data_IF_608564534072
#
_entry.id   IF_608564534072
#
_cell.length_a   1.000
_cell.length_b   1.000
_cell.length_c   1.000
_cell.angle_alpha   90.00
_cell.angle_beta   90.00
_cell.angle_gamma   90.00
#
_symmetry.space_group_name_H-M   'P 1'
#
loop_
_entity.id
_entity.type
_entity.pdbx_description
1 polymer ?
#
# COMPACT_ATOMS: atom_id res chain seq x y z
N UNK A 1 55.68 20.90 72.15
CA UNK A 1 54.27 20.34 72.21
C UNK A 1 54.08 20.59 70.91
N UNK A 2 54.37 19.60 70.10
CA UNK A 2 54.32 19.68 68.80
C UNK A 2 53.25 19.51 68.14
N UNK A 3 52.53 19.95 67.00
CA UNK A 3 51.30 19.32 66.48
C UNK A 3 51.60 19.29 64.97
N UNK A 4 51.90 17.90 64.09
CA UNK A 4 52.18 17.89 63.09
C UNK A 4 50.69 17.54 62.56
N UNK A 5 50.85 18.71 61.49
CA UNK A 5 49.79 18.43 60.45
C UNK A 5 50.27 17.63 59.19
N UNK A 6 49.33 16.38 59.01
CA UNK A 6 49.79 15.69 57.86
C UNK A 6 48.92 15.84 56.81
N UNK A 7 48.95 16.53 56.12
CA UNK A 7 48.11 16.69 54.79
C UNK A 7 47.93 15.47 53.93
N UNK A 8 46.93 15.00 53.54
CA UNK A 8 46.67 14.36 52.80
C UNK A 8 46.41 14.68 51.62
N UNK A 9 46.98 14.64 50.30
CA UNK A 9 47.02 15.11 49.16
C UNK A 9 45.83 13.86 48.39
N UNK A 10 44.84 13.93 48.34
CA UNK A 10 43.70 13.58 47.66
C UNK A 10 43.91 13.54 45.99
N UNK A 11 44.94 12.39 45.59
CA UNK A 11 44.81 12.98 43.83
C UNK A 11 43.05 12.48 43.31
N UNK A 12 42.74 13.35 43.06
CA UNK A 12 40.72 13.13 42.19
C UNK A 12 41.90 12.63 40.85
N UNK A 13 41.65 11.10 40.86
CA UNK A 13 42.06 10.65 39.16
C UNK A 13 40.38 10.25 38.01
N UNK A 14 40.94 11.60 38.00
CA UNK A 14 39.49 11.76 36.97
C UNK A 14 40.09 10.69 35.38
N UNK A 15 39.49 9.46 35.95
CA UNK A 15 39.19 8.61 34.89
C UNK A 15 38.00 9.22 33.70
N UNK A 16 38.69 9.94 32.61
CA UNK A 16 38.22 10.21 31.62
C UNK A 16 38.03 9.02 30.42
N UNK A 17 36.47 8.47 30.72
CA UNK A 17 36.01 6.93 29.56
C UNK A 17 36.23 8.28 28.34
N UNK A 18 37.29 8.17 28.04
CA UNK A 18 37.25 8.38 26.42
C UNK A 18 36.44 7.30 25.38
N UNK A 19 35.38 7.19 25.55
CA UNK A 19 34.42 6.64 24.62
C UNK A 19 35.08 6.20 23.83
N UNK A 20 35.68 4.96 23.36
CA UNK A 20 36.02 4.24 22.03
C UNK A 20 34.84 4.34 20.91
N UNK A 21 35.15 5.26 20.31
CA UNK A 21 34.10 5.48 19.08
C UNK A 21 33.97 3.85 18.38
N UNK A 22 32.81 2.92 18.47
CA UNK A 22 32.65 1.97 17.42
C UNK A 22 33.04 2.45 16.36
N UNK A 23 34.26 1.66 15.15
CA UNK A 23 34.38 2.38 14.01
C UNK A 23 34.10 1.20 13.45
N UNK A 24 33.53 0.14 13.72
CA UNK A 24 33.05 -1.20 13.14
C UNK A 24 31.45 -0.40 12.70
N UNK A 25 30.78 -0.39 11.49
CA UNK A 25 29.57 -0.11 10.68
C UNK A 25 28.91 -1.45 11.27
N UNK A 26 29.05 -2.80 11.01
CA UNK A 26 28.60 -4.13 11.85
C UNK A 26 28.24 -3.93 12.94
N UNK A 27 29.13 -3.30 13.97
CA UNK A 27 28.79 -3.55 15.23
C UNK A 27 27.66 -2.66 15.63
N UNK A 28 26.80 -3.64 17.01
CA UNK A 28 25.93 -3.21 17.26
C UNK A 28 25.36 -1.76 18.02
N UNK A 29 26.45 -1.63 18.51
CA UNK A 29 26.64 -0.04 19.17
C UNK A 29 27.10 0.93 18.24
N UNK A 30 27.51 0.45 16.86
CA UNK A 30 27.85 1.51 16.22
C UNK A 30 26.18 2.53 15.56
N UNK A 31 26.82 4.17 16.00
CA UNK A 31 26.31 5.09 15.49
C UNK A 31 25.66 5.32 14.22
N UNK A 32 24.82 4.87 13.30
CA UNK A 32 24.77 5.07 12.08
C UNK A 32 23.98 6.42 11.67
N UNK A 33 23.40 7.03 12.40
CA UNK A 33 22.64 8.54 12.55
C UNK A 33 23.19 9.49 14.02
N UNK A 34 23.63 10.81 13.59
CA UNK A 34 23.42 11.30 15.04
C UNK A 34 23.04 12.91 14.50
N UNK A 35 22.79 13.80 15.69
CA UNK A 35 22.59 15.34 15.46
C UNK A 35 21.69 15.67 16.69
N UNK A 36 21.12 17.04 16.85
CA UNK A 36 21.00 17.63 18.23
C UNK A 36 19.69 16.61 18.72
N UNK A 37 19.75 15.58 19.84
CA UNK A 37 19.22 15.44 20.48
C UNK A 37 18.59 14.03 19.73
N UNK A 38 19.28 13.50 18.81
CA UNK A 38 19.27 12.07 17.60
C UNK A 38 20.09 11.56 17.84
N UNK A 39 20.50 10.30 18.25
CA UNK A 39 21.31 9.27 17.97
C UNK A 39 20.52 7.77 17.51
N UNK A 40 20.81 7.34 16.61
CA UNK A 40 20.87 5.62 15.82
C UNK A 40 21.30 4.77 16.10
N UNK A 41 21.31 3.88 16.43
CA UNK A 41 22.55 2.87 16.76
C UNK A 41 21.87 2.20 15.55
N UNK A 42 23.21 0.88 15.19
CA UNK A 42 22.57 0.03 14.33
C UNK A 42 21.93 -1.32 14.72
N UNK A 43 21.86 -1.25 16.34
CA UNK A 43 21.10 -2.53 16.45
C UNK A 43 19.58 -1.82 16.22
N UNK A 44 19.16 -0.78 16.74
CA UNK A 44 17.75 -0.30 16.08
C UNK A 44 17.83 -0.13 14.89
N UNK A 45 18.59 -0.07 14.14
CA UNK A 45 18.58 0.00 12.68
C UNK A 45 18.22 -1.60 12.02
N UNK A 46 18.79 -2.26 12.40
CA UNK A 46 18.56 -3.82 12.30
C UNK A 46 17.04 -3.85 12.61
N UNK A 47 17.14 -3.59 13.98
CA UNK A 47 15.46 -4.04 14.61
C UNK A 47 13.85 -3.99 13.91
N UNK A 48 14.45 -2.31 13.00
CA UNK A 48 13.20 -1.93 12.09
C UNK A 48 13.33 -2.35 10.83
N UNK A 49 14.25 -2.27 10.20
CA UNK A 49 14.41 -3.68 9.08
C UNK A 49 14.12 -4.85 9.21
N UNK A 50 14.40 -5.65 9.92
CA UNK A 50 14.11 -6.80 10.33
C UNK A 50 12.51 -7.17 10.59
N UNK A 51 11.45 -5.87 11.36
CA UNK A 51 10.64 -5.29 11.26
C UNK A 51 10.17 -5.31 9.78
N UNK A 52 10.29 -4.68 9.54
CA UNK A 52 9.91 -4.56 7.86
C UNK A 52 10.01 -5.87 6.62
N UNK A 53 10.74 -6.32 7.23
CA UNK A 53 11.03 -7.48 6.66
C UNK A 53 9.65 -8.85 6.66
N UNK A 54 9.83 -8.96 8.04
CA UNK A 54 8.63 -10.02 8.90
C UNK A 54 7.37 -9.42 8.65
N UNK A 55 6.53 -8.59 7.85
CA UNK A 55 5.48 -7.96 6.94
C UNK A 55 5.58 -8.56 6.12
N UNK A 56 6.36 -8.53 5.61
CA UNK A 56 6.02 -9.43 3.88
C UNK A 56 7.19 -11.26 4.62
N UNK A 57 6.88 -11.73 5.07
CA UNK A 57 7.62 -12.92 5.47
C UNK A 57 8.46 -13.51 5.02
N UNK A 58 9.59 -11.99 4.99
CA UNK A 58 10.92 -12.41 4.21
C UNK A 58 12.00 -12.46 5.60
N UNK A 59 13.31 -12.71 5.41
CA UNK A 59 14.74 -12.92 5.94
C UNK A 59 15.63 -12.18 5.30
N UNK A 60 16.06 -11.52 6.17
CA UNK A 60 17.72 -10.67 5.51
C UNK A 60 18.58 -11.34 4.56
N UNK A 61 18.29 -12.78 4.67
CA UNK A 61 18.77 -13.89 4.24
C UNK A 61 18.87 -14.44 2.55
N UNK A 62 17.60 -14.28 2.62
CA UNK A 62 16.63 -13.80 1.17
C UNK A 62 16.65 -12.58 0.65
N UNK A 63 17.29 -11.51 0.90
CA UNK A 63 17.46 -10.13 0.33
C UNK A 63 18.36 -9.77 -0.35
N UNK A 64 18.52 -10.14 -1.40
CA UNK A 64 19.78 -9.62 -2.24
C UNK A 64 20.36 -8.19 -1.63
N UNK A 65 21.84 -8.36 -1.73
CA UNK A 65 22.43 -7.46 -0.94
C UNK A 65 22.25 -5.77 -1.39
N UNK A 66 21.68 -5.64 -2.37
CA UNK A 66 21.66 -4.03 -3.18
C UNK A 66 20.54 -3.42 -2.52
N UNK A 67 19.56 -4.45 -2.63
CA UNK A 67 17.96 -4.39 -2.05
C UNK A 67 18.00 -3.97 -0.54
N UNK A 68 18.68 -4.85 0.09
CA UNK A 68 19.07 -4.41 1.47
C UNK A 68 19.46 -3.18 2.00
N UNK A 69 20.77 -2.78 1.30
CA UNK A 69 21.30 -1.90 1.64
C UNK A 69 20.30 -0.35 1.07
N UNK A 70 19.73 -0.52 0.27
CA UNK A 70 18.63 0.56 -0.15
C UNK A 70 17.37 0.50 0.60
N UNK A 71 16.92 -0.66 1.32
CA UNK A 71 16.17 -0.52 2.43
C UNK A 71 16.34 -0.23 3.99
N UNK A 72 18.08 -0.40 4.14
CA UNK A 72 18.49 0.43 5.18
C UNK A 72 18.30 1.70 5.29
N UNK A 73 18.80 2.12 4.21
CA UNK A 73 18.88 3.52 3.89
C UNK A 73 17.34 4.19 3.86
N UNK A 74 16.43 4.01 3.24
CA UNK A 74 15.12 4.09 3.58
C UNK A 74 14.28 3.97 4.90
N UNK A 75 14.81 3.06 5.60
CA UNK A 75 14.69 2.86 7.58
C UNK A 75 15.04 3.86 7.68
N UNK A 76 16.59 3.95 7.73
CA UNK A 76 17.71 5.08 8.49
C UNK A 76 16.87 6.01 8.35
N UNK A 77 16.56 6.87 7.03
CA UNK A 77 15.99 7.99 7.03
C UNK A 77 14.40 8.36 7.37
N UNK A 78 13.95 7.10 7.30
CA UNK A 78 11.88 7.46 8.40
C UNK A 78 12.44 7.51 9.47
N UNK A 79 13.75 6.74 10.37
CA UNK A 79 13.65 7.07 11.53
C UNK A 79 14.14 8.25 11.90
N UNK A 80 14.91 8.86 11.01
CA UNK A 80 15.78 10.13 11.22
C UNK A 80 14.64 11.24 11.50
N UNK A 81 14.02 10.99 10.50
CA UNK A 81 12.42 11.61 9.80
C UNK A 81 11.49 11.85 11.11
N UNK A 82 11.00 10.79 11.77
CA UNK A 82 10.50 10.54 13.22
C UNK A 82 11.28 11.02 14.33
N UNK A 83 12.77 10.95 14.29
CA UNK A 83 13.07 11.78 15.57
C UNK A 83 13.17 12.80 15.64
N UNK A 84 13.79 13.89 14.28
CA UNK A 84 13.71 15.41 14.15
C UNK A 84 12.32 15.71 14.67
N UNK A 85 11.04 15.19 13.37
CA UNK A 85 9.41 15.62 14.30
C UNK A 85 9.40 15.63 15.52
N UNK A 86 9.59 14.26 16.11
CA UNK A 86 9.28 13.69 17.48
C UNK A 86 10.17 14.91 18.59
N UNK A 87 11.37 15.54 18.26
CA UNK A 87 11.92 16.42 19.12
C UNK A 87 11.17 18.09 18.62
N UNK A 88 10.75 18.13 17.37
CA UNK A 88 10.63 18.96 17.20
C UNK A 88 8.56 19.12 18.42
N UNK A 89 7.90 18.60 17.72
CA UNK A 89 6.69 17.89 18.51
C UNK A 89 6.60 18.41 20.05
N UNK A 90 7.40 17.79 20.84
CA UNK A 90 7.86 18.03 22.51
C UNK A 90 8.62 19.81 22.66
N UNK A 91 8.19 20.96 22.03
CA UNK A 91 8.83 21.65 22.24
C UNK A 91 7.00 22.39 22.28
N UNK A 92 6.22 22.07 21.98
CA UNK A 92 4.95 22.23 21.65
C UNK A 92 4.02 21.13 22.34
N UNK A 93 3.70 20.34 23.17
CA UNK A 93 3.30 18.93 23.53
C UNK A 93 1.90 19.20 23.81
N UNK A 94 1.04 17.99 22.84
CA UNK A 94 -0.22 18.19 22.67
C UNK A 94 -1.08 17.63 24.09
N UNK A 95 -1.77 18.67 24.77
CA UNK A 95 -2.18 18.67 26.02
C UNK A 95 -2.76 17.18 26.57
N UNK A 96 -3.40 16.66 25.62
CA UNK A 96 -4.11 15.37 25.97
C UNK A 96 -3.45 13.76 24.91
N UNK A 97 -2.37 14.01 24.54
CA UNK A 97 -1.76 12.98 23.69
C UNK A 97 -2.01 11.70 24.71
N UNK A 98 -1.67 11.36 25.53
CA UNK A 98 -1.63 10.54 26.79
C UNK A 98 -3.01 9.89 26.52
N UNK A 99 -3.61 10.98 26.81
CA UNK A 99 -5.03 10.13 27.33
C UNK A 99 -5.92 9.76 25.76
N UNK A 100 -5.35 10.04 24.74
CA UNK A 100 -6.37 9.70 23.20
C UNK A 100 -5.33 8.72 22.91
N UNK A 101 -4.22 8.34 23.22
CA UNK A 101 -3.37 7.08 22.68
C UNK A 101 -3.99 6.05 23.45
N UNK A 102 -4.15 6.18 24.75
CA UNK A 102 -5.16 5.26 25.58
C UNK A 102 -6.40 4.71 25.03
N UNK A 103 -6.97 5.65 24.57
CA UNK A 103 -8.67 5.55 23.79
C UNK A 103 -8.38 4.65 22.22
N UNK A 104 -7.37 5.30 21.73
CA UNK A 104 -6.75 4.88 20.61
C UNK A 104 -6.76 2.99 20.53
N UNK A 105 -5.58 2.54 21.90
CA UNK A 105 -5.42 1.49 21.62
C UNK A 105 -6.41 0.57 22.39
N UNK A 106 -7.51 1.09 23.14
CA UNK A 106 -8.77 0.40 23.68
C UNK A 106 -9.67 0.28 22.05
N UNK A 107 -9.22 1.13 21.39
CA UNK A 107 -10.56 1.07 20.02
C UNK A 107 -9.69 -0.08 19.48
N UNK A 108 -8.22 -0.42 19.36
CA UNK A 108 -7.57 -1.44 18.48
C UNK A 108 -7.72 -2.56 19.05
N UNK A 109 -7.99 -3.02 20.64
CA UNK A 109 -8.05 -3.86 20.89
C UNK A 109 -9.43 -4.37 20.77
N UNK A 110 -10.57 -3.70 21.15
CA UNK A 110 -11.59 -4.35 20.20
C UNK A 110 -11.78 -4.77 19.02
N UNK A 111 -10.75 -4.66 18.27
CA UNK A 111 -10.87 -4.83 16.74
C UNK A 111 -10.88 -6.92 16.71
N UNK A 112 -9.80 -7.03 17.36
CA UNK A 112 -9.46 -8.32 18.12
C UNK A 112 -10.70 -9.21 18.33
N UNK A 113 -11.09 -10.51 18.09
CA UNK A 113 -12.03 -11.17 18.77
C UNK A 113 -11.89 -11.72 20.14
N UNK A 114 -10.26 -11.63 20.87
CA UNK A 114 -10.57 -11.98 22.20
C UNK A 114 -9.49 -11.31 22.49
N UNK A 115 -8.80 -10.80 23.46
CA UNK A 115 -7.79 -10.13 24.36
C UNK A 115 -6.64 -11.14 24.15
N UNK A 116 -7.19 -12.15 24.21
CA UNK A 116 -5.51 -13.42 24.23
C UNK A 116 -4.69 -13.14 22.82
N UNK A 117 -5.89 -13.00 21.54
CA UNK A 117 -5.60 -13.08 20.14
C UNK A 117 -4.68 -11.21 20.31
N UNK A 118 -5.03 -10.46 21.10
CA UNK A 118 -4.42 -9.46 20.97
C UNK A 118 -2.96 -9.57 21.13
N UNK A 119 -2.74 -10.28 22.49
CA UNK A 119 -1.67 -10.45 23.23
C UNK A 119 -0.97 -11.32 22.69
N UNK A 120 -1.29 -12.22 21.49
CA UNK A 120 -0.32 -12.96 20.81
C UNK A 120 0.15 -11.97 19.64
N UNK A 121 -0.68 -11.22 19.16
CA UNK A 121 -0.36 -10.25 17.83
C UNK A 121 0.79 -9.26 18.13
N UNK A 122 0.93 -9.05 19.85
CA UNK A 122 2.00 -8.05 20.25
C UNK A 122 3.21 -9.34 20.46
N UNK A 123 2.89 -10.19 21.23
CA UNK A 123 4.10 -11.19 21.00
C UNK A 123 5.09 -11.73 19.48
N UNK A 124 3.69 -11.79 18.37
CA UNK A 124 4.18 -12.09 17.04
C UNK A 124 5.24 -10.59 16.45
N UNK A 125 4.64 -9.09 16.88
CA UNK A 125 5.52 -8.18 16.85
C UNK A 125 6.80 -8.07 17.37
N UNK A 126 6.81 -8.22 18.22
CA UNK A 126 7.96 -8.97 19.55
C UNK A 126 7.86 -7.34 20.17
N UNK A 127 7.05 -6.71 20.27
CA UNK A 127 6.36 -5.38 21.69
C UNK A 127 5.89 -5.69 22.30
N UNK A 128 5.53 -5.19 23.21
CA UNK A 128 4.51 -4.66 24.25
C UNK A 128 3.40 -3.80 24.15
N UNK A 129 2.30 -3.86 25.22
CA UNK A 129 0.89 -2.95 25.32
C UNK A 129 1.76 -1.75 25.56
N UNK A 130 2.63 -1.43 26.52
CA UNK A 130 2.99 -0.05 26.82
C UNK A 130 4.67 0.79 25.89
N UNK A 131 4.76 -0.18 24.88
CA UNK A 131 5.60 0.02 24.07
C UNK A 131 4.61 0.85 22.52
N UNK A 132 3.44 0.04 22.47
CA UNK A 132 2.53 0.18 21.51
C UNK A 132 2.19 1.35 21.72
N UNK A 133 1.22 2.02 23.27
CA UNK A 133 0.67 2.83 23.91
C UNK A 133 1.93 4.31 23.50
N UNK A 134 3.25 4.07 23.73
CA UNK A 134 4.24 4.79 23.60
C UNK A 134 4.18 5.50 21.99
N UNK A 135 3.87 4.59 21.20
CA UNK A 135 3.93 5.12 19.71
C UNK A 135 3.24 5.54 19.49
N UNK A 136 1.94 4.70 19.97
CA UNK A 136 0.44 5.87 19.72
C UNK A 136 1.32 7.44 19.56
N UNK A 137 0.98 7.50 21.11
CA UNK A 137 1.53 8.52 21.82
C UNK A 137 2.37 9.35 20.60
N UNK A 138 3.60 8.88 20.52
CA UNK A 138 4.30 9.89 19.42
C UNK A 138 3.88 10.06 18.51
N UNK A 139 3.07 9.19 17.80
CA UNK A 139 2.26 9.47 16.22
C UNK A 139 1.36 10.52 16.68
N UNK A 140 0.57 10.63 17.49
CA UNK A 140 0.04 11.68 17.45
C UNK A 140 0.29 12.93 17.90
N UNK A 141 1.41 12.93 18.75
CA UNK A 141 2.43 14.21 18.73
C UNK A 141 3.03 14.73 17.42
N UNK A 142 3.81 13.87 16.54
CA UNK A 142 3.82 14.17 15.39
C UNK A 142 2.82 14.51 14.52
N UNK A 143 1.38 13.69 14.37
CA UNK A 143 0.75 13.89 13.32
C UNK A 143 -0.16 15.38 13.76
N UNK A 144 0.27 15.93 14.73
CA UNK A 144 -0.57 17.20 15.64
C UNK A 144 0.20 18.26 15.38
N UNK A 145 1.79 18.50 15.11
CA UNK A 145 2.73 18.94 14.76
C UNK A 145 2.62 18.79 13.10
N UNK A 146 2.69 18.18 12.42
CA UNK A 146 2.43 18.12 10.88
C UNK A 146 1.50 18.84 10.31
N UNK A 147 0.09 19.25 11.17
CA UNK A 147 -1.40 19.77 11.01
C UNK A 147 -0.71 21.20 11.68
N UNK A 148 -0.53 21.16 12.35
CA UNK A 148 -0.38 22.57 12.92
C UNK A 148 1.18 23.56 12.18
N UNK A 149 1.99 22.55 11.59
CA UNK A 149 3.45 23.27 11.00
C UNK A 149 2.77 23.24 9.11
N UNK A 150 1.99 22.44 8.79
CA UNK A 150 2.04 21.85 7.06
C UNK A 150 0.44 22.47 6.67
N UNK A 151 -0.62 21.89 7.38
CA UNK A 151 -2.05 22.51 7.34
C UNK A 151 -2.23 23.77 6.87
N UNK A 152 -1.67 24.87 7.17
CA UNK A 152 -1.71 26.54 7.30
C UNK A 152 -1.07 26.77 5.87
N UNK A 153 0.48 26.05 4.97
CA UNK A 153 0.89 26.72 4.31
C UNK A 153 0.20 25.50 3.29
N UNK A 154 -1.14 24.78 3.55
CA UNK A 154 -1.61 24.30 1.95
C UNK A 154 -2.88 25.54 1.87
N UNK A 155 -2.59 26.19 0.96
CA UNK A 155 -3.49 26.68 -0.19
C UNK A 155 -4.28 25.81 -0.84
N UNK A 156 -5.35 25.63 -1.59
CA UNK A 156 -6.32 24.89 -2.01
C UNK A 156 -5.87 25.03 -3.22
N UNK A 157 -5.58 24.26 -4.29
CA UNK A 157 -5.38 24.21 -6.09
C UNK A 157 -6.12 24.99 -6.55
N UNK A 158 -5.73 25.83 -6.99
CA UNK A 158 -6.52 26.80 -8.12
C UNK A 158 -7.25 26.31 -9.61
N UNK A 159 -8.18 26.72 -10.01
CA UNK A 159 -9.09 26.19 -10.91
C UNK A 159 -7.82 26.46 -12.39
N UNK A 160 -6.60 27.15 -12.44
CA UNK A 160 -5.60 26.95 -13.06
C UNK A 160 -5.01 25.74 -12.91
N UNK A 161 -4.35 25.06 -12.08
CA UNK A 161 -3.68 24.12 -11.51
C UNK A 161 -3.90 22.96 -11.97
N UNK A 162 -5.90 23.20 -11.78
CA UNK A 162 -6.30 21.68 -11.80
C UNK A 162 -6.34 22.07 -13.35
N UNK A 163 -6.79 22.39 -14.17
CA UNK A 163 -6.94 22.91 -15.82
C UNK A 163 -5.51 22.20 -16.70
N UNK A 164 -4.32 22.63 -15.51
CA UNK A 164 -3.30 22.35 -16.52
C UNK A 164 -3.16 21.06 -16.43
N UNK A 165 -3.23 20.13 -14.90
CA UNK A 165 -2.78 19.15 -14.39
C UNK A 165 -3.99 17.87 -15.57
N UNK A 166 -4.83 18.54 -15.75
CA UNK A 166 -5.97 17.36 -16.72
C UNK A 166 -5.57 17.55 -18.25
N UNK A 167 -4.75 18.71 -18.54
CA UNK A 167 -4.00 18.83 -19.97
C UNK A 167 -3.25 18.16 -20.29
N UNK A 168 -2.36 18.29 -19.74
CA UNK A 168 -1.04 17.60 -19.48
C UNK A 168 -0.94 16.00 -19.32
N UNK A 169 -2.00 15.41 -18.44
CA UNK A 169 -2.73 13.93 -18.51
C UNK A 169 -3.49 13.49 -18.94
N UNK A 170 -3.84 13.18 -20.76
CA UNK A 170 -5.12 13.25 -21.07
C UNK A 170 -5.57 11.91 -21.13
N UNK A 171 -4.23 10.60 -20.95
CA UNK A 171 -4.30 9.98 -20.95
C UNK A 171 -5.11 8.81 -19.58
N UNK A 172 -5.13 9.51 -18.41
CA UNK A 172 -5.98 9.17 -16.79
C UNK A 172 -7.83 9.42 -17.22
N UNK A 173 -7.72 10.33 -18.13
CA UNK A 173 -9.61 10.83 -18.31
C UNK A 173 -10.00 10.00 -18.93
N UNK A 174 -9.32 9.33 -19.98
CA UNK A 174 -9.44 8.26 -21.09
C UNK A 174 -10.27 6.75 -20.44
N UNK A 175 -11.87 6.51 -20.46
CA UNK A 175 -12.16 5.05 -20.56
C UNK A 175 -12.22 4.67 -21.14
N UNK A 176 -11.96 3.37 -21.75
CA UNK A 176 -11.90 2.23 -22.72
C UNK A 176 -13.08 1.81 -22.72
N UNK A 177 -14.00 1.23 -23.91
CA UNK A 177 -14.71 0.75 -24.20
C UNK A 177 -15.12 -0.52 -23.55
N UNK A 178 -15.78 -0.87 -22.58
CA UNK A 178 -16.17 -1.84 -21.16
C UNK A 178 -17.49 -2.63 -21.69
N UNK A 179 -17.50 -3.91 -21.48
CA UNK A 179 -18.68 -4.81 -21.28
C UNK A 179 -19.04 -5.38 -19.78
N UNK A 180 -20.64 -5.25 -19.24
CA UNK A 180 -20.94 -5.98 -18.30
C UNK A 180 -21.72 -7.13 -18.64
N UNK A 181 -21.43 -8.23 -18.33
CA UNK A 181 -21.73 -9.77 -19.00
C UNK A 181 -22.08 -10.38 -17.71
N UNK A 182 -22.40 -11.46 -18.07
CA UNK A 182 -22.58 -13.08 -17.10
C UNK A 182 -22.52 -13.83 -18.31
N UNK A 183 -21.87 -15.28 -17.47
CA UNK A 183 -21.58 -16.17 -18.92
C UNK A 183 -21.59 -17.25 -17.98
N UNK A 184 -21.35 -18.58 -18.64
CA UNK A 184 -21.61 -19.88 -18.30
C UNK A 184 -20.76 -20.27 -18.97
N UNK A 185 -19.85 -21.23 -18.11
CA UNK A 185 -18.32 -22.40 -18.82
C UNK A 185 -18.55 -23.73 -18.51
N UNK A 186 -18.51 -24.31 -19.62
CA UNK A 186 -18.71 -25.68 -19.85
C UNK A 186 -17.38 -26.06 -19.84
N UNK A 187 -16.67 -26.26 -18.68
CA UNK A 187 -15.17 -26.61 -19.03
C UNK A 187 -14.83 -27.89 -20.00
N UNK A 188 -13.56 -28.17 -20.45
CA UNK A 188 -12.99 -28.92 -21.32
C UNK A 188 -11.58 -28.92 -20.98
N UNK A 189 -11.09 -30.23 -20.62
CA UNK A 189 -9.31 -30.13 -20.87
C UNK A 189 -8.82 -29.91 -22.02
N UNK A 190 -8.18 -29.73 -22.43
CA UNK A 190 -7.25 -29.23 -23.58
C UNK A 190 -6.69 -30.26 -24.40
N UNK A 191 -6.54 -31.58 -23.94
CA UNK A 191 -6.18 -32.90 -23.84
C UNK A 191 -7.72 -34.00 -24.11
N UNK A 192 -8.89 -33.45 -24.16
CA UNK A 192 -9.63 -34.31 -24.07
C UNK A 192 -10.41 -34.82 -25.81
N UNK A 193 -10.75 -35.93 -25.63
CA UNK A 193 -11.10 -36.57 -26.88
C UNK A 193 -12.52 -35.94 -27.49
N UNK A 194 -12.30 -36.04 -28.60
CA UNK A 194 -13.44 -35.77 -29.39
C UNK A 194 -15.03 -35.82 -29.00
N UNK A 195 -15.13 -37.20 -28.62
CA UNK A 195 -16.48 -37.47 -27.87
C UNK A 195 -16.95 -36.88 -26.66
N UNK A 196 -15.85 -36.47 -25.54
CA UNK A 196 -15.78 -35.69 -24.63
C UNK A 196 -16.56 -34.35 -24.88
N UNK A 197 -15.40 -33.48 -26.15
CA UNK A 197 -15.50 -32.40 -26.74
C UNK A 197 -16.73 -32.24 -26.99
N UNK A 198 -17.61 -33.26 -27.45
CA UNK A 198 -18.85 -33.32 -28.22
C UNK A 198 -20.15 -33.14 -27.16
N UNK A 199 -19.77 -33.74 -26.43
CA UNK A 199 -20.46 -33.72 -25.03
C UNK A 199 -20.98 -32.74 -24.23
N UNK A 200 -19.61 -32.42 -24.27
CA UNK A 200 -19.70 -30.78 -23.47
C UNK A 200 -20.18 -29.58 -24.27
N UNK A 201 -19.90 -29.90 -25.37
CA UNK A 201 -20.36 -28.77 -26.18
C UNK A 201 -21.90 -28.95 -26.09
N UNK A 202 -22.55 -29.76 -26.17
CA UNK A 202 -24.06 -30.75 -26.39
C UNK A 202 -24.65 -29.84 -24.90
N UNK A 203 -23.98 -30.53 -23.92
CA UNK A 203 -24.93 -30.06 -22.33
C UNK A 203 -24.66 -28.14 -22.46
N UNK A 204 -23.49 -27.69 -22.77
CA UNK A 204 -22.97 -26.23 -23.28
C UNK A 204 -24.69 -25.77 -24.35
N UNK A 205 -25.12 -26.41 -25.12
CA UNK A 205 -26.06 -25.95 -25.68
C UNK A 205 -27.57 -26.48 -25.65
N UNK A 206 -27.50 -27.46 -24.55
CA UNK A 206 -28.77 -27.58 -23.79
C UNK A 206 -29.07 -26.75 -22.49
N UNK A 207 -28.02 -26.05 -22.03
CA UNK A 207 -27.96 -25.09 -21.19
C UNK A 207 -28.74 -23.64 -21.50
N UNK A 208 -28.39 -23.17 -22.86
CA UNK A 208 -28.48 -22.27 -23.32
C UNK A 208 -29.72 -22.11 -23.92
N UNK A 209 -30.38 -23.67 -24.44
CA UNK A 209 -31.50 -23.78 -24.87
C UNK A 209 -32.68 -23.43 -23.42
N UNK A 210 -32.03 -23.27 -22.39
CA UNK A 210 -33.08 -23.46 -21.23
C UNK A 210 -33.10 -22.03 -20.84
N UNK A 211 -31.90 -21.35 -21.38
CA UNK A 211 -31.88 -19.88 -21.28
C UNK A 211 -32.81 -19.18 -22.28
N UNK A 212 -32.90 -19.43 -23.57
CA UNK A 212 -33.68 -19.49 -24.48
C UNK A 212 -35.34 -19.74 -24.84
N UNK A 213 -35.89 -20.39 -23.72
CA UNK A 213 -36.99 -21.09 -23.35
C UNK A 213 -37.53 -20.22 -22.44
N UNK A 214 -36.60 -18.78 -21.81
CA UNK A 214 -37.27 -18.28 -20.58
C UNK A 214 -36.83 -18.46 -19.74
N UNK A 215 -35.75 -19.55 -18.82
CA UNK A 215 -35.47 -19.85 -17.90
C UNK A 215 -34.24 -18.85 -17.46
N UNK A 216 -34.21 -17.99 -15.94
CA UNK A 216 -33.43 -17.12 -15.69
C UNK A 216 -32.31 -17.82 -15.75
N UNK A 217 -30.82 -16.95 -16.64
CA UNK A 217 -29.29 -16.83 -16.84
C UNK A 217 -29.24 -17.01 -15.69
N UNK A 218 -28.91 -16.37 -14.37
CA UNK A 218 -28.33 -16.32 -13.11
C UNK A 218 -28.64 -17.89 -12.65
N UNK A 219 -29.58 -18.41 -12.67
CA UNK A 219 -30.19 -20.00 -12.06
C UNK A 219 -29.40 -21.37 -12.90
N UNK A 220 -29.35 -20.87 -14.62
CA UNK A 220 -28.39 -21.50 -15.45
C UNK A 220 -27.23 -21.72 -14.65
N UNK A 221 -26.71 -20.29 -15.09
CA UNK A 221 -25.20 -20.26 -14.72
C UNK A 221 -24.79 -20.82 -13.06
N UNK A 222 -25.48 -20.75 -11.79
CA UNK A 222 -25.76 -21.16 -10.89
C UNK A 222 -25.55 -23.01 -10.80
N UNK A 223 -26.43 -23.65 -11.75
CA UNK A 223 -26.49 -25.15 -12.00
C UNK A 223 -25.39 -25.84 -12.67
N UNK A 224 -25.07 -25.17 -13.79
CA UNK A 224 -24.31 -25.95 -14.48
C UNK A 224 -22.95 -24.96 -14.75
N UNK A 225 -22.47 -23.74 -14.59
CA UNK A 225 -21.53 -23.01 -15.04
C UNK A 225 -20.20 -24.07 -14.04
N UNK A 226 -18.95 -24.35 -14.93
CA UNK A 226 -17.44 -24.75 -14.17
C UNK A 226 -16.74 -23.80 -13.77
N UNK A 227 -17.05 -22.31 -13.61
CA UNK A 227 -16.37 -20.99 -13.20
C UNK A 227 -16.95 -20.74 -11.98
N UNK A 228 -15.91 -21.27 -11.04
CA UNK A 228 -15.91 -20.65 -9.86
C UNK A 228 -15.92 -19.45 -9.09
N UNK A 229 -15.51 -18.69 -10.15
CA UNK A 229 -15.27 -16.65 -9.83
C UNK A 229 -16.43 -16.43 -10.07
N UNK A 230 -17.54 -16.61 -11.00
CA UNK A 230 -18.60 -16.43 -11.47
C UNK A 230 -20.03 -17.05 -10.78
N UNK A 231 -19.80 -18.49 -10.75
CA UNK A 231 -20.83 -19.41 -10.48
C UNK A 231 -22.12 -19.02 -9.56
N UNK A 232 -21.09 -18.77 -8.60
CA UNK A 232 -22.27 -18.11 -7.08
C UNK A 232 -22.56 -16.80 -7.49
N UNK A 233 -22.59 -15.88 -8.37
CA UNK A 233 -23.00 -14.45 -8.35
C UNK A 233 -23.70 -14.75 -10.12
N UNK A 234 -24.38 -15.94 -10.33
CA UNK A 234 -25.26 -16.37 -11.33
C UNK A 234 -24.35 -15.63 -12.63
N UNK A 235 -23.37 -16.36 -12.68
CA UNK A 235 -22.34 -16.08 -13.59
C UNK A 235 -21.61 -14.48 -13.64
N UNK A 236 -21.99 -13.76 -13.18
CA UNK A 236 -21.72 -12.40 -13.24
C UNK A 236 -20.00 -12.01 -13.41
N UNK A 237 -19.68 -11.18 -14.61
CA UNK A 237 -18.45 -10.75 -14.44
C UNK A 237 -18.48 -9.42 -13.92
N UNK A 238 -17.03 -8.85 -13.78
CA UNK A 238 -16.79 -7.39 -13.28
C UNK A 238 -16.63 -6.78 -14.63
N UNK A 239 -17.15 -5.53 -15.05
CA UNK A 239 -16.95 -5.14 -15.88
C UNK A 239 -15.62 -5.09 -16.58
N UNK A 240 -15.65 -5.23 -18.00
CA UNK A 240 -14.07 -5.72 -18.54
C UNK A 240 -13.82 -4.52 -20.33
N UNK A 241 -12.68 -4.50 -20.48
CA UNK A 241 -12.09 -3.91 -21.51
C UNK A 241 -11.65 -4.97 -23.07
N UNK A 242 -11.59 -4.28 -23.94
CA UNK A 242 -10.72 -5.34 -24.38
C UNK A 242 -9.43 -5.45 -24.13
N UNK A 243 -8.49 -6.71 -24.29
CA UNK A 243 -7.57 -7.19 -23.97
C UNK A 243 -7.26 -7.67 -22.34
N UNK A 244 -8.77 -7.68 -21.83
CA UNK A 244 -9.03 -8.29 -20.52
C UNK A 244 -9.23 -10.00 -20.84
N UNK A 245 -9.96 -10.28 -21.91
CA UNK A 245 -10.57 -11.52 -21.79
C UNK A 245 -9.85 -12.78 -22.96
N UNK A 246 -9.98 -13.78 -23.07
CA UNK A 246 -9.69 -14.37 -24.38
C UNK A 246 -10.34 -13.89 -25.35
N UNK A 247 -9.38 -14.14 -26.80
CA UNK A 247 -9.85 -13.12 -27.97
C UNK A 247 -11.20 -13.32 -28.64
N UNK A 248 -11.33 -14.73 -28.47
CA UNK A 248 -13.16 -15.15 -28.94
C UNK A 248 -14.10 -14.97 -27.91
N UNK A 249 -14.07 -15.20 -26.94
CA UNK A 249 -14.67 -14.47 -25.56
C UNK A 249 -15.15 -12.84 -25.65
N UNK A 250 -13.56 -12.34 -26.01
CA UNK A 250 -13.98 -10.87 -26.28
C UNK A 250 -14.74 -10.17 -26.91
N UNK A 251 -14.42 -10.78 -27.82
CA UNK A 251 -15.34 -10.80 -29.62
C UNK A 251 -16.20 -10.73 -29.63
N UNK A 252 -16.77 -12.29 -28.88
CA UNK A 252 -18.78 -12.59 -28.62
C UNK A 252 -19.34 -11.36 -27.74
N UNK A 253 -18.42 -11.15 -26.84
CA UNK A 253 -19.01 -10.18 -25.72
C UNK A 253 -19.56 -8.70 -26.18
N UNK A 254 -17.96 -8.45 -26.59
CA UNK A 254 -18.07 -6.89 -27.60
C UNK A 254 -19.11 -7.02 -28.85
N UNK A 255 -19.28 -8.06 -29.77
CA UNK A 255 -20.32 -8.48 -31.28
C UNK A 255 -22.15 -8.21 -30.09
N UNK A 256 -22.02 -9.00 -28.96
CA UNK A 256 -23.12 -9.61 -28.62
C UNK A 256 -24.13 -7.92 -28.31
N UNK A 257 -25.36 -7.50 -28.81
CA UNK A 257 -26.10 -6.28 -28.36
C UNK A 257 -26.14 -6.53 -26.71
N UNK A 258 -26.38 -5.37 -26.18
CA UNK A 258 -26.93 -5.76 -24.77
C UNK A 258 -28.54 -5.64 -24.64
N UNK A 259 -28.81 -6.80 -23.46
CA UNK A 259 -29.55 -7.34 -23.16
C UNK A 259 -29.66 -8.93 -23.88
N UNK A 260 -29.10 -9.22 -25.00
CA UNK A 260 -29.05 -10.69 -25.85
C UNK A 260 -28.17 -11.75 -25.31
N UNK A 261 -28.50 -12.94 -25.29
CA UNK A 261 -27.23 -13.78 -24.94
C UNK A 261 -26.30 -14.31 -26.80
N UNK A 262 -25.40 -14.86 -26.58
CA UNK A 262 -24.63 -15.24 -27.60
C UNK A 262 -24.84 -16.83 -28.11
N UNK A 263 -24.64 -17.23 -28.77
CA UNK A 263 -24.27 -18.78 -29.15
C UNK A 263 -23.42 -19.03 -28.31
N UNK A 264 -22.95 -20.88 -28.34
CA UNK A 264 -22.25 -21.35 -27.91
C UNK A 264 -20.55 -21.02 -28.52
N UNK A 265 -19.94 -20.78 -27.93
CA UNK A 265 -18.36 -20.31 -27.96
C UNK A 265 -17.34 -21.56 -27.26
N UNK A 266 -16.69 -22.06 -28.32
CA UNK A 266 -15.00 -22.44 -27.99
C UNK A 266 -14.07 -21.75 -27.19
N UNK A 267 -13.26 -21.52 -26.03
CA UNK A 267 -12.28 -21.21 -26.04
C UNK A 267 -11.03 -21.96 -25.39
N UNK A 268 -9.71 -21.83 -25.20
CA UNK A 268 -8.56 -23.01 -24.44
C UNK A 268 -9.94 -23.62 -22.89
N UNK A 269 -11.03 -22.65 -22.22
CA UNK A 269 -11.34 -23.33 -20.94
C UNK A 269 -12.76 -24.30 -21.34
N UNK A 270 -12.95 -24.35 -22.47
CA UNK A 270 -13.64 -24.91 -22.99
C UNK A 270 -15.35 -24.43 -23.81
N UNK A 271 -16.43 -24.00 -23.57
CA UNK A 271 -17.77 -23.84 -23.91
C UNK A 271 -18.15 -23.14 -23.34
N UNK A 272 -18.34 -21.59 -24.12
CA UNK A 272 -19.35 -20.68 -22.94
C UNK A 272 -20.30 -20.21 -23.91
N UNK A 273 -21.04 -19.38 -23.04
CA UNK A 273 -22.09 -18.86 -23.57
C UNK A 273 -22.43 -17.44 -23.05
N UNK A 274 -22.68 -16.21 -22.97
CA UNK A 274 -22.64 -14.69 -22.66
C UNK A 274 -23.54 -14.06 -22.90
N UNK A 275 -24.22 -13.17 -21.56
CA UNK A 275 -25.27 -12.72 -21.84
C UNK A 275 -24.89 -11.20 -21.81
N UNK A 276 -25.06 -10.31 -22.59
CA UNK A 276 -24.38 -9.29 -22.05
C UNK A 276 -25.32 -8.33 -21.39
N UNK A 277 -25.04 -7.58 -20.36
CA UNK A 277 -26.28 -6.63 -19.70
C UNK A 277 -26.27 -5.29 -20.29
N UNK A 278 -24.86 -4.75 -20.59
CA UNK A 278 -24.50 -3.45 -20.92
C UNK A 278 -23.49 -3.33 -21.55
N UNK A 279 -23.34 -2.30 -22.34
CA UNK A 279 -22.23 -1.90 -23.07
C UNK A 279 -21.80 -0.23 -22.68
N UNK A 280 -20.74 0.20 -22.32
CA UNK A 280 -20.14 1.37 -21.91
C UNK A 280 -19.39 1.85 -23.51
N UNK A 281 -19.52 2.76 -23.69
CA UNK A 281 -18.86 3.44 -25.03
C UNK A 281 -17.44 3.80 -24.35
N UNK A 282 -16.38 3.76 -25.22
CA UNK A 282 -15.39 5.08 -24.95
C UNK A 282 -15.43 6.11 -24.84
N UNK A 283 -15.14 6.88 -23.88
CA UNK A 283 -15.49 8.36 -23.31
C UNK A 283 -13.64 8.61 -22.52
N UNK A 284 -14.08 10.12 -22.87
CA UNK A 284 -12.94 11.06 -21.98
C UNK A 284 -13.57 11.40 -21.37
N UNK A 285 -13.78 11.37 -19.48
CA UNK A 285 -14.25 12.02 -19.21
C UNK A 285 -13.77 13.82 -18.59
N UNK A 286 -14.77 14.78 -18.94
CA UNK A 286 -14.42 16.32 -19.03
C UNK A 286 -13.68 16.06 -17.89
N UNK A 287 -13.61 17.83 -17.89
CA UNK A 287 -12.93 18.27 -16.58
C UNK A 287 -13.63 18.44 -15.11
N UNK A 288 -15.05 18.77 -15.44
CA UNK A 288 -15.93 18.58 -14.37
C UNK A 288 -16.73 17.38 -13.69
N UNK A 289 -16.15 16.41 -14.43
CA UNK A 289 -16.31 15.05 -14.43
C UNK A 289 -15.11 14.83 -13.06
N UNK A 290 -14.34 15.23 -13.42
CA UNK A 290 -12.51 15.03 -12.60
C UNK A 290 -12.32 15.84 -11.79
N UNK A 291 -12.65 17.33 -11.71
CA UNK A 291 -12.21 18.30 -11.09
C UNK A 291 -11.54 18.29 -9.56
N UNK A 292 -12.79 17.37 -8.60
CA UNK A 292 -12.84 17.00 -7.11
C UNK A 292 -11.64 16.06 -7.37
N UNK A 293 -11.40 14.97 -8.23
CA UNK A 293 -10.54 13.91 -8.41
C UNK A 293 -9.03 14.79 -8.25
N UNK A 294 -8.82 15.45 -9.29
CA UNK A 294 -7.55 16.27 -9.40
C UNK A 294 -7.29 17.11 -8.32
N UNK A 295 -8.29 18.16 -7.60
CA UNK A 295 -8.11 18.69 -6.98
C UNK A 295 -7.36 18.09 -5.66
N UNK A 296 -8.10 16.78 -5.18
CA UNK A 296 -7.93 16.15 -4.02
C UNK A 296 -6.57 15.50 -4.24
N UNK A 297 -6.04 15.20 -5.14
CA UNK A 297 -4.47 14.64 -5.72
C UNK A 297 -3.65 15.98 -5.84
N UNK A 298 -3.90 16.91 -6.07
CA UNK A 298 -2.96 18.05 -6.42
C UNK A 298 -2.78 18.35 -4.91
N UNK A 299 -3.71 18.48 -3.89
CA UNK A 299 -4.03 18.76 -2.63
C UNK A 299 -3.05 17.75 -1.56
N UNK A 300 -2.82 16.72 -1.92
CA UNK A 300 -1.98 15.46 -1.51
C UNK A 300 -0.71 15.77 -1.99
N UNK A 301 -0.16 16.42 -3.44
CA UNK A 301 1.06 16.27 -3.68
C UNK A 301 1.93 17.71 -3.08
N UNK A 302 1.08 18.49 -2.57
CA UNK A 302 1.56 20.08 -1.98
C UNK A 302 1.72 19.64 -1.02
N UNK A 303 0.62 19.06 0.61
CA UNK A 303 1.07 18.17 1.66
C UNK A 303 2.60 17.43 1.70
N UNK A 304 2.78 16.34 0.60
CA UNK A 304 3.82 15.71 0.59
C UNK A 304 4.72 16.65 0.35
N UNK A 305 4.91 17.73 -0.42
CA UNK A 305 5.60 18.51 -0.30
C UNK A 305 6.23 19.50 0.67
N UNK A 306 5.14 20.04 1.14
CA UNK A 306 5.63 20.91 2.56
C UNK A 306 5.80 20.14 3.36
N UNK A 307 5.57 18.72 3.57
CA UNK A 307 6.07 17.52 4.63
C UNK A 307 6.81 17.67 4.36
N UNK A 308 7.99 17.53 3.37
CA UNK A 308 9.23 16.60 3.07
C UNK A 308 10.40 18.09 3.08
N UNK A 309 9.74 19.41 2.84
CA UNK A 309 10.18 20.30 3.21
C UNK A 309 10.98 20.84 4.87
N UNK A 310 9.28 20.75 5.52
CA UNK A 310 9.55 20.59 6.82
C UNK A 310 10.63 19.64 7.65
N UNK A 311 10.46 18.73 7.25
CA UNK A 311 11.39 17.41 7.87
C UNK A 311 12.67 18.05 7.49
N UNK A 312 13.17 18.51 6.57
CA UNK A 312 14.29 18.92 5.73
C UNK A 312 15.15 19.75 6.85
N UNK A 313 14.37 21.15 6.91
CA UNK A 313 14.48 22.37 7.99
C UNK A 313 14.72 21.67 9.42
N UNK A 314 13.91 20.85 9.40
CA UNK A 314 14.21 20.08 10.95
C UNK A 314 15.44 19.16 11.18
N UNK A 315 15.92 18.33 10.03
CA UNK A 315 16.95 17.91 9.99
C UNK A 315 18.38 18.93 10.01
N UNK A 316 18.34 19.97 9.15
CA UNK A 316 19.10 20.92 9.19
C UNK A 316 19.30 21.40 10.39
N UNK A 317 18.65 21.77 10.90
CA UNK A 317 18.40 22.46 12.25
C UNK A 317 18.83 21.42 13.87
N UNK A 318 18.74 20.27 13.42
CA UNK A 318 19.01 19.39 14.22
C UNK A 318 20.67 18.98 13.95
N UNK A 319 21.34 19.35 13.13
CA UNK A 319 22.99 18.95 12.32
C UNK A 319 22.92 17.72 12.58
N UNK A 320 21.93 17.16 11.73
CA UNK A 320 21.84 15.61 11.14
C UNK A 320 22.82 15.07 10.46
N UNK A 321 23.72 13.62 10.92
CA UNK A 321 25.11 13.25 10.16
C UNK A 321 24.67 11.74 10.36
N UNK A 322 24.27 11.40 8.77
CA UNK A 322 24.53 10.16 8.58
C UNK A 322 25.58 9.46 8.28
N UNK A 323 25.94 8.39 9.27
CA UNK A 323 27.51 7.91 9.26
C UNK A 323 27.64 6.58 8.63
N UNK A 324 26.68 5.99 7.68
CA UNK A 324 26.40 4.50 7.24
C UNK A 324 27.31 4.90 6.25
N UNK A 325 28.22 4.11 5.59
CA UNK A 325 28.24 4.23 3.93
C UNK A 325 27.31 4.63 2.97
N UNK A 326 27.17 4.56 2.05
CA UNK A 326 26.17 4.96 1.00
C UNK A 326 26.09 3.61 0.23
N UNK A 327 24.66 2.97 0.27
CA UNK A 327 24.75 2.15 -0.58
C UNK A 327 25.37 2.07 -1.53
N UNK A 328 25.71 1.11 -2.25
CA UNK A 328 26.46 0.69 -3.92
C UNK A 328 25.50 1.44 -5.01
N UNK A 329 26.14 2.45 -5.78
CA UNK A 329 25.11 2.49 -7.13
C UNK A 329 24.33 1.37 -7.43
N UNK A 330 22.86 1.17 -7.73
CA UNK A 330 22.46 0.45 -8.59
C UNK A 330 22.76 0.61 -9.69
N UNK A 331 22.98 -1.00 -10.17
CA UNK A 331 23.58 -1.87 -11.54
C UNK A 331 22.70 -0.83 -12.55
N UNK A 332 23.49 -0.18 -13.51
CA UNK A 332 22.45 0.61 -14.74
C UNK A 332 21.39 -0.49 -15.30
N UNK A 333 20.34 0.15 -14.35
CA UNK A 333 19.40 -0.51 -14.85
C UNK A 333 18.94 -0.13 -16.55
N UNK A 334 19.16 -1.05 -17.15
CA UNK A 334 18.66 -0.88 -18.77
C UNK A 334 16.47 -0.52 -18.63
N UNK A 335 16.85 0.66 -19.22
CA UNK A 335 15.47 1.30 -18.84
C UNK A 335 14.02 0.55 -19.78
N UNK A 336 13.33 -0.25 -18.91
CA UNK A 336 12.21 -0.80 -18.78
C UNK A 336 11.50 -0.19 -17.25
N UNK A 337 10.39 1.27 -17.91
CA UNK A 337 10.45 2.24 -17.50
C UNK A 337 8.81 1.47 -17.06
N UNK A 338 8.80 0.70 -15.97
CA UNK A 338 7.44 0.31 -15.75
C UNK A 338 6.34 1.33 -16.04
N UNK A 339 5.35 1.07 -16.32
CA UNK A 339 4.05 1.50 -16.97
C UNK A 339 3.42 2.29 -15.06
N UNK A 340 3.83 3.82 -15.42
CA UNK A 340 2.25 4.56 -13.81
C UNK A 340 1.54 3.63 -14.00
N UNK A 341 1.22 3.10 -12.46
CA UNK A 341 0.04 1.91 -12.59
C UNK A 341 -1.02 3.30 -12.10
N UNK A 342 -2.07 3.74 -12.80
CA UNK A 342 -3.44 4.61 -12.30
C UNK A 342 -3.78 4.00 -11.12
N UNK A 343 -4.16 5.27 -10.47
CA UNK A 343 -4.73 5.29 -9.36
C UNK A 343 -6.09 3.88 -9.47
N UNK A 344 -6.10 2.83 -8.46
CA UNK A 344 -7.58 2.16 -8.68
C UNK A 344 -8.68 3.19 -8.59
N UNK A 345 -9.61 2.81 -9.48
CA UNK A 345 -10.88 2.98 -9.39
C UNK A 345 -11.59 3.32 -8.32
N UNK A 346 -12.24 4.21 -7.53
CA UNK A 346 -13.11 4.66 -6.45
C UNK A 346 -14.33 3.33 -6.96
N UNK A 347 -14.34 3.14 -5.57
CA UNK A 347 -15.53 2.24 -4.75
C UNK A 347 -16.95 2.65 -5.42
N UNK A 348 -17.36 1.71 -6.38
CA UNK A 348 -19.05 1.82 -6.72
C UNK A 348 -19.71 2.20 -5.64
N UNK A 349 -20.52 3.22 -5.65
CA UNK A 349 -21.53 3.41 -4.40
C UNK A 349 -22.24 2.63 -4.63
N UNK A 350 -23.08 2.52 -3.64
CA UNK A 350 -24.00 1.28 -3.41
C UNK A 350 -25.36 1.99 -4.36
N UNK A 351 -25.90 1.34 -5.28
CA UNK A 351 -27.13 1.53 -5.53
C UNK A 351 -28.43 2.00 -4.46
N UNK A 352 -28.47 3.45 -4.26
CA UNK A 352 -29.66 3.60 -3.83
C UNK A 352 -31.14 2.13 -3.76
N UNK A 353 -31.33 1.68 -2.86
CA UNK A 353 -33.03 1.45 -3.34
C UNK A 353 -33.71 2.45 -3.30
#
# INVERSE_FOLDING_TARGET
MFKRYLSILSLLMAVVLAGCAVKDPANPRFVVAEGRGIKITRAQLDAEVNRALLNFNLSRDKVPAPQLASLEVNILNQMINRQVALAEARKSPMTNAATQAKEQLERMKKNFPTPEAFQEQLTKAKTTEAEMLKEIEQKMEVDNLMRARVEPSLAAPSDEEVQKFYNENPKLWQRNESVRAQHVLVKVDANADAATKAAKKKAAEDALARVNKGEPFEKVAQEVSDDPGSKARGGELPPFSKGQMTPKFEETAFSTPPGKVSKVIETPFGYHFIKVKAKEAAKTLKLDEVKNEISAHLRRLKQGEATRLLLEDLRKDANVKILLPPPPAPAPVTATTPPVQAPPPPPTAPAKK
#
